data_IF_590217464072
#
_entry.id   IF_590217464072
#
_cell.length_a   1.000
_cell.length_b   1.000
_cell.length_c   1.000
_cell.angle_alpha   90.00
_cell.angle_beta   90.00
_cell.angle_gamma   90.00
#
_symmetry.space_group_name_H-M   'P 1'
#
loop_
_entity.id
_entity.type
_entity.pdbx_description
1 polymer ?
#
# COMPACT_ATOMS: atom_id res chain seq x y z
N UNK A 1 33.16 14.92 -25.16
CA UNK A 1 33.23 13.44 -25.55
C UNK A 1 32.01 12.91 -23.94
N UNK A 2 30.68 12.87 -24.47
CA UNK A 2 29.91 13.12 -22.80
C UNK A 2 30.01 11.44 -22.59
N UNK A 3 30.88 11.25 -21.12
CA UNK A 3 31.39 10.47 -20.75
C UNK A 3 30.29 8.88 -20.79
N UNK A 4 30.16 7.98 -21.54
CA UNK A 4 29.37 6.72 -21.69
C UNK A 4 29.24 6.80 -20.37
N UNK A 5 29.89 6.72 -19.21
CA UNK A 5 29.20 6.38 -17.98
C UNK A 5 28.39 6.93 -17.32
N UNK A 6 28.67 8.42 -17.70
CA UNK A 6 27.56 9.57 -17.35
C UNK A 6 26.34 9.29 -18.04
N UNK A 7 26.22 8.90 -19.06
CA UNK A 7 24.86 8.29 -19.75
C UNK A 7 23.91 7.01 -19.25
N UNK A 8 24.73 6.60 -19.16
CA UNK A 8 24.13 4.93 -18.45
C UNK A 8 23.76 5.37 -16.73
N UNK A 9 24.80 6.49 -15.93
CA UNK A 9 24.18 6.76 -14.90
C UNK A 9 22.53 7.32 -14.66
N UNK A 10 22.67 8.36 -15.60
CA UNK A 10 21.38 9.08 -15.67
C UNK A 10 20.02 8.19 -16.04
N UNK A 11 20.33 7.29 -17.21
CA UNK A 11 19.68 6.44 -17.70
C UNK A 11 18.92 5.14 -16.22
N UNK A 12 19.93 4.54 -15.47
CA UNK A 12 19.31 4.20 -14.62
C UNK A 12 18.59 4.79 -13.32
N UNK A 13 18.93 6.07 -13.13
CA UNK A 13 18.37 6.68 -12.32
C UNK A 13 17.22 7.07 -12.73
N UNK A 14 17.08 7.06 -13.54
CA UNK A 14 15.27 7.98 -14.68
C UNK A 14 14.56 6.87 -14.40
N UNK A 15 14.95 5.46 -14.64
CA UNK A 15 14.49 4.22 -14.69
C UNK A 15 13.52 4.14 -13.08
N UNK A 16 14.77 4.32 -12.15
CA UNK A 16 14.57 3.92 -11.09
C UNK A 16 13.28 4.65 -10.60
N UNK A 17 13.56 6.26 -10.82
CA UNK A 17 12.53 6.97 -10.58
C UNK A 17 10.78 6.68 -10.90
N UNK A 18 11.34 6.42 -12.48
CA UNK A 18 9.57 5.59 -13.25
C UNK A 18 9.03 4.78 -12.41
N UNK A 19 10.00 3.58 -11.92
CA UNK A 19 9.45 2.33 -11.49
C UNK A 19 8.67 2.56 -10.15
N UNK A 20 9.74 3.36 -8.98
CA UNK A 20 9.40 3.67 -8.03
C UNK A 20 7.93 4.66 -7.84
N UNK A 21 8.12 5.57 -8.57
CA UNK A 21 6.16 6.60 -9.44
C UNK A 21 5.08 5.45 -9.74
N UNK A 22 5.40 4.63 -10.47
CA UNK A 22 4.66 4.10 -10.88
C UNK A 22 4.06 2.60 -9.48
N UNK A 23 5.02 2.19 -8.80
CA UNK A 23 4.87 1.39 -7.94
C UNK A 23 3.81 2.50 -6.88
N UNK A 24 4.19 3.39 -6.68
CA UNK A 24 3.76 4.24 -5.41
C UNK A 24 1.94 4.61 -5.89
N UNK A 25 1.68 5.15 -7.56
CA UNK A 25 0.81 5.27 -7.83
C UNK A 25 -0.27 4.27 -7.87
N UNK A 26 0.42 2.85 -8.23
CA UNK A 26 -0.77 2.09 -7.79
C UNK A 26 -1.47 1.39 -7.01
N UNK A 27 -0.34 1.65 -5.70
CA UNK A 27 -0.37 1.18 -4.69
C UNK A 27 -1.60 2.08 -4.08
N UNK A 28 -1.35 3.66 -4.52
CA UNK A 28 -2.67 4.56 -3.77
C UNK A 28 -3.87 4.57 -4.45
N UNK A 29 -3.89 4.14 -5.79
CA UNK A 29 -4.85 3.78 -6.41
C UNK A 29 -5.90 2.42 -5.85
N UNK A 30 -5.18 1.58 -5.60
CA UNK A 30 -5.35 0.51 -4.60
C UNK A 30 -6.61 0.60 -3.79
N UNK A 31 -5.32 1.43 -3.04
CA UNK A 31 -5.63 1.95 -1.41
C UNK A 31 -7.31 2.75 -1.73
N UNK A 32 -7.25 3.62 -2.42
CA UNK A 32 -8.48 4.75 -2.98
C UNK A 32 -9.43 3.69 -2.67
N UNK A 33 -9.65 2.54 -3.73
CA UNK A 33 -10.75 2.14 -4.45
C UNK A 33 -11.27 0.65 -3.28
N UNK A 34 -10.31 0.49 -2.38
CA UNK A 34 -10.62 -0.28 -0.76
C UNK A 34 -11.02 0.42 -0.09
N UNK A 35 -11.09 2.00 0.03
CA UNK A 35 -11.57 3.23 0.89
C UNK A 35 -12.71 3.57 0.24
N UNK A 36 -13.02 3.52 -0.57
CA UNK A 36 -14.49 3.07 -1.23
C UNK A 36 -15.31 2.16 -1.29
N UNK A 37 -14.45 1.24 -1.46
CA UNK A 37 -15.48 -0.52 -1.24
C UNK A 37 -15.60 -0.21 0.73
N UNK A 38 -15.02 0.25 1.43
CA UNK A 38 -15.21 0.41 2.86
C UNK A 38 -16.45 0.95 3.20
N UNK A 39 -16.65 2.15 2.48
CA UNK A 39 -17.57 3.11 2.28
C UNK A 39 -18.78 2.30 2.06
N UNK A 40 -18.61 1.86 1.06
CA UNK A 40 -19.99 0.95 0.33
C UNK A 40 -20.55 0.12 1.56
N UNK A 41 -19.64 -1.01 2.13
CA UNK A 41 -19.55 -2.29 3.03
C UNK A 41 -20.31 -1.63 4.40
N UNK A 42 -19.92 0.02 4.67
CA UNK A 42 -20.23 0.47 5.66
C UNK A 42 -21.75 0.45 5.21
N UNK A 43 -22.69 1.35 4.82
CA UNK A 43 -23.91 1.62 3.84
C UNK A 43 -24.49 0.18 3.63
N UNK A 44 -24.04 -1.33 3.55
CA UNK A 44 -25.30 -2.36 3.83
C UNK A 44 -26.49 -2.15 4.89
N UNK A 45 -27.19 -2.60 4.39
CA UNK A 45 -28.94 -2.40 5.27
C UNK A 45 -29.02 -1.10 5.33
N UNK A 46 -28.76 -0.03 4.89
CA UNK A 46 -29.37 1.29 5.57
C UNK A 46 -30.63 1.44 4.57
N UNK A 47 -31.15 1.11 3.92
CA UNK A 47 -32.12 1.27 2.62
C UNK A 47 -33.00 0.84 2.94
N UNK A 48 -33.62 0.07 4.41
CA UNK A 48 -34.39 -0.80 4.89
C UNK A 48 -34.59 -2.20 3.66
N UNK A 49 -33.70 -2.29 3.29
CA UNK A 49 -33.53 -3.53 2.54
C UNK A 49 -33.85 -5.00 3.10
N UNK A 50 -34.47 -5.73 2.26
CA UNK A 50 -34.77 -7.01 3.27
C UNK A 50 -33.51 -8.04 2.87
N UNK A 51 -33.76 -9.17 4.00
CA UNK A 51 -32.81 -9.93 4.60
C UNK A 51 -31.99 -10.69 3.07
N UNK A 52 -33.01 -10.67 1.74
CA UNK A 52 -32.07 -11.79 1.10
C UNK A 52 -31.34 -10.50 -0.02
N UNK A 53 -31.38 -9.12 -0.11
CA UNK A 53 -31.31 -8.43 -0.83
C UNK A 53 -29.68 -8.05 -0.08
N UNK A 54 -29.49 -7.92 1.41
CA UNK A 54 -28.55 -8.09 2.50
C UNK A 54 -27.46 -8.71 1.77
N UNK A 55 -28.03 -9.94 1.85
CA UNK A 55 -27.50 -11.21 1.40
C UNK A 55 -26.58 -11.09 0.03
N UNK A 56 -27.91 -10.86 -0.99
CA UNK A 56 -27.05 -10.51 -1.98
C UNK A 56 -25.83 -9.56 -2.32
N UNK A 57 -26.67 -8.26 -2.15
CA UNK A 57 -25.10 -7.44 -1.59
C UNK A 57 -24.00 -7.63 -1.08
N UNK A 58 -23.78 -8.32 0.40
CA UNK A 58 -22.84 -8.59 0.89
C UNK A 58 -22.23 -10.02 0.22
N UNK A 59 -23.15 -11.13 -0.44
CA UNK A 59 -22.10 -11.59 -1.18
C UNK A 59 -21.14 -11.14 -2.55
N UNK A 60 -22.06 -9.95 -2.92
CA UNK A 60 -21.45 -9.08 -4.48
C UNK A 60 -19.64 -8.59 -3.43
N UNK A 61 -20.32 -7.93 -2.50
CA UNK A 61 -19.49 -7.24 -1.61
C UNK A 61 -18.06 -8.43 -1.23
N UNK A 62 -18.50 -9.48 -1.14
CA UNK A 62 -17.39 -10.51 -0.55
C UNK A 62 -16.53 -11.04 -2.29
N UNK A 63 -17.32 -11.51 -3.02
CA UNK A 63 -16.64 -11.37 -4.36
C UNK A 63 -15.98 -10.61 -4.97
N UNK A 64 -15.99 -9.36 -4.91
CA UNK A 64 -14.71 -8.16 -4.94
C UNK A 64 -14.06 -7.54 -4.05
N UNK A 65 -13.94 -8.01 -2.59
CA UNK A 65 -12.60 -8.48 -1.97
C UNK A 65 -12.17 -9.55 -1.99
N UNK A 66 -12.72 -10.21 -2.61
CA UNK A 66 -11.54 -11.71 -3.15
C UNK A 66 -10.68 -10.91 -4.66
N UNK A 67 -11.22 -9.96 -5.67
CA UNK A 67 -10.77 -9.52 -6.78
C UNK A 67 -9.51 -8.32 -5.94
N UNK A 68 -9.86 -7.55 -4.88
CA UNK A 68 -9.22 -6.78 -4.36
C UNK A 68 -8.08 -7.39 -3.69
N UNK A 69 -8.32 -8.81 -3.01
CA UNK A 69 -6.81 -9.57 -2.44
C UNK A 69 -6.28 -9.89 -3.42
N UNK A 70 -6.81 -10.19 -4.45
CA UNK A 70 -5.62 -11.04 -6.20
C UNK A 70 -5.07 -9.87 -6.69
N UNK A 71 -5.87 -8.39 -6.90
CA UNK A 71 -5.17 -7.29 -7.14
C UNK A 71 -4.08 -7.04 -6.28
N UNK A 72 -3.95 -7.13 -4.99
CA UNK A 72 -3.19 -6.57 -3.84
C UNK A 72 -1.56 -7.53 -3.97
N UNK A 73 -2.22 -8.91 -4.22
CA UNK A 73 -0.84 -9.77 -4.02
C UNK A 73 -0.58 -9.79 -5.64
N UNK A 74 -0.97 -9.40 -6.92
CA UNK A 74 -0.49 -9.11 -8.03
C UNK A 74 0.60 -8.02 -8.15
N UNK A 75 0.31 -6.80 -7.23
CA UNK A 75 1.24 -5.94 -6.98
C UNK A 75 2.43 -6.13 -6.14
N UNK A 76 2.24 -6.97 -5.65
CA UNK A 76 2.91 -7.27 -4.23
C UNK A 76 3.90 -7.91 -5.23
N UNK A 77 3.61 -8.87 -5.67
CA UNK A 77 4.91 -9.95 -6.68
C UNK A 77 5.45 -9.82 -8.13
N UNK A 78 4.57 -8.76 -8.42
CA UNK A 78 5.40 -7.72 -9.16
C UNK A 78 6.39 -6.74 -8.28
N UNK A 79 6.15 -6.51 -7.73
CA UNK A 79 6.94 -4.83 -7.41
C UNK A 79 8.48 -5.42 -5.67
N UNK A 80 8.08 -7.28 -5.67
CA UNK A 80 8.57 -7.54 -4.54
C UNK A 80 10.06 -7.57 -4.59
N UNK A 81 10.76 -8.00 -5.86
CA UNK A 81 12.44 -7.62 -6.10
C UNK A 81 12.68 -6.09 -5.73
N UNK A 82 11.96 -5.44 -6.51
CA UNK A 82 12.17 -3.90 -6.70
C UNK A 82 12.14 -2.81 -5.13
N UNK A 83 10.91 -3.53 -5.00
CA UNK A 83 10.45 -3.02 -3.39
C UNK A 83 12.01 -3.26 -2.52
N UNK A 84 12.59 -4.72 -2.96
CA UNK A 84 13.88 -5.09 -1.58
C UNK A 84 14.88 -4.15 -1.85
N UNK A 85 15.07 -3.91 -3.47
CA UNK A 85 16.58 -3.49 -3.91
C UNK A 85 16.50 -1.97 -3.52
N UNK A 86 15.13 -1.32 -3.92
CA UNK A 86 14.81 0.07 -3.45
C UNK A 86 15.19 0.46 -2.18
N UNK A 87 14.90 -0.04 -1.37
CA UNK A 87 14.92 -0.13 0.07
C UNK A 87 16.50 -0.58 0.51
N UNK A 88 16.85 -1.91 0.41
CA UNK A 88 18.42 -2.08 0.02
C UNK A 88 19.20 -0.67 -0.28
N UNK A 89 19.24 -0.21 -1.13
CA UNK A 89 19.63 0.90 -1.68
C UNK A 89 19.67 2.04 -1.39
N UNK A 90 18.23 2.57 -0.69
CA UNK A 90 17.77 3.65 -0.89
C UNK A 90 18.56 4.07 1.00
N UNK A 91 17.98 2.89 2.19
CA UNK A 91 18.86 3.07 3.49
C UNK A 91 20.40 3.68 3.35
N UNK A 92 21.08 2.88 2.36
CA UNK A 92 22.11 3.49 2.74
C UNK A 92 22.53 4.61 2.11
N UNK A 93 22.10 4.94 0.78
CA UNK A 93 22.24 6.27 0.11
C UNK A 93 21.73 7.53 1.12
N UNK A 94 20.19 7.65 2.04
CA UNK A 94 19.92 8.06 3.12
C UNK A 94 20.90 8.33 4.11
N UNK A 95 21.97 7.52 4.59
CA UNK A 95 22.75 7.62 5.96
C UNK A 95 24.04 7.98 5.26
N UNK A 96 24.36 7.90 4.21
CA UNK A 96 25.55 8.54 3.71
C UNK A 96 25.21 10.15 3.15
N UNK A 97 24.52 10.10 2.44
CA UNK A 97 23.52 11.74 2.39
C UNK A 97 23.71 12.61 3.63
N UNK A 98 23.02 11.98 4.47
CA UNK A 98 22.81 12.67 5.60
C UNK A 98 24.50 12.81 6.36
N UNK A 99 24.74 11.80 6.24
CA UNK A 99 26.56 12.19 6.81
C UNK A 99 27.50 12.83 6.66
N UNK A 100 27.35 12.95 4.38
CA UNK A 100 27.66 14.12 4.04
C UNK A 100 27.20 15.68 4.24
N UNK A 101 25.82 15.41 4.44
CA UNK A 101 25.15 16.78 5.10
C UNK A 101 25.87 17.42 6.48
N UNK A 102 26.31 16.41 7.47
CA UNK A 102 26.80 16.50 8.77
C UNK A 102 28.30 17.27 8.64
N UNK A 103 29.17 17.10 7.43
CA UNK A 103 30.58 17.39 7.08
C UNK A 103 30.50 18.52 6.48
N UNK A 104 29.71 18.97 5.22
CA UNK A 104 29.27 20.00 4.48
C UNK A 104 29.03 21.38 4.95
N UNK A 105 27.96 20.93 6.54
CA UNK A 105 27.65 22.14 7.60
C UNK A 105 28.48 22.41 8.11
N UNK A 106 29.70 22.23 8.49
CA UNK A 106 31.48 22.81 8.86
C UNK A 106 32.23 23.62 7.91
N UNK A 107 32.23 23.37 6.92
CA UNK A 107 32.74 24.47 5.66
C UNK A 107 32.49 24.61 4.80
N UNK A 108 31.63 24.01 3.98
CA UNK A 108 31.03 24.72 2.38
C UNK A 108 29.42 24.65 1.87
N UNK A 109 29.08 25.87 2.33
CA UNK A 109 27.77 26.73 2.02
C UNK A 109 27.25 25.76 0.57
N UNK A 110 27.98 26.07 -0.72
CA UNK A 110 27.54 26.10 -1.61
C UNK A 110 26.88 24.19 -1.80
N UNK A 111 28.17 23.38 -1.35
CA UNK A 111 27.75 22.05 -0.95
C UNK A 111 26.71 21.52 -0.64
N UNK A 112 26.82 22.34 0.81
CA UNK A 112 25.36 22.29 1.55
C UNK A 112 23.90 22.32 0.36
N UNK A 113 23.87 23.17 -0.36
CA UNK A 113 22.57 24.22 -0.95
C UNK A 113 22.67 22.67 -2.00
N UNK A 114 23.69 21.66 -2.72
CA UNK A 114 23.28 20.84 -3.67
C UNK A 114 23.32 19.51 -2.90
N UNK A 115 23.27 19.27 -1.87
CA UNK A 115 23.21 17.95 -1.75
C UNK A 115 21.54 18.18 -0.89
N UNK A 116 20.97 18.84 -0.37
CA UNK A 116 19.84 19.02 0.51
C UNK A 116 18.62 18.12 -0.22
N UNK A 117 18.32 18.75 -2.06
CA UNK A 117 17.32 18.14 -2.49
C UNK A 117 17.82 16.66 -2.93
N UNK A 118 19.29 16.16 -2.71
CA UNK A 118 18.96 14.45 -2.93
C UNK A 118 18.42 13.84 -1.96
N UNK A 119 18.69 14.34 -0.57
CA UNK A 119 18.60 14.07 0.92
C UNK A 119 16.61 13.91 1.00
N UNK A 120 16.44 15.15 0.44
CA UNK A 120 14.50 15.51 0.34
C UNK A 120 14.17 13.88 -0.71
N UNK A 121 14.51 13.77 -1.66
CA UNK A 121 14.22 12.85 -2.64
C UNK A 121 13.99 11.54 -2.19
N UNK A 122 15.30 11.06 -1.22
CA UNK A 122 15.92 9.79 -0.44
C UNK A 122 14.93 9.23 0.90
N UNK A 123 14.59 10.69 1.15
CA UNK A 123 13.56 10.47 2.52
C UNK A 123 12.09 10.39 1.68
N UNK A 124 11.81 11.01 1.05
CA UNK A 124 10.51 11.25 -0.55
C UNK A 124 10.14 9.71 -0.44
N UNK A 125 11.07 8.92 -1.19
CA UNK A 125 11.08 7.39 -1.91
C UNK A 125 11.08 6.60 -0.87
N UNK A 126 11.78 6.81 0.48
CA UNK A 126 11.67 6.28 1.74
C UNK A 126 10.47 6.27 2.66
N UNK A 127 9.60 7.25 2.44
CA UNK A 127 8.18 7.23 2.98
C UNK A 127 7.26 6.76 1.87
N UNK A 128 7.45 6.79 0.62
CA UNK A 128 6.40 6.01 -0.30
C UNK A 128 6.51 4.73 -0.20
N UNK A 129 7.77 3.94 -0.09
CA UNK A 129 8.13 2.76 0.02
C UNK A 129 7.46 1.89 1.68
N UNK A 130 7.37 2.57 2.21
CA UNK A 130 7.03 2.12 3.44
C UNK A 130 5.61 2.62 3.93
N UNK A 131 5.27 3.66 3.80
CA UNK A 131 4.04 4.54 4.31
C UNK A 131 2.86 3.99 3.46
N UNK A 132 2.71 3.46 2.10
CA UNK A 132 1.47 3.18 1.62
C UNK A 132 1.38 2.14 1.43
N UNK A 133 2.43 1.10 1.48
CA UNK A 133 1.99 -0.19 1.98
C UNK A 133 0.85 -0.33 2.94
N UNK A 134 1.52 0.31 4.29
CA UNK A 134 0.72 0.42 5.35
C UNK A 134 -0.35 0.70 5.18
N UNK A 135 -0.87 1.85 4.86
CA UNK A 135 -2.16 2.15 4.57
C UNK A 135 -3.05 1.65 3.61
N UNK A 136 -2.50 0.73 2.61
CA UNK A 136 -3.26 -0.36 1.96
C UNK A 136 -4.04 -1.25 3.04
N UNK A 137 -2.73 -1.63 3.68
CA UNK A 137 -3.18 -3.00 4.75
C UNK A 137 -4.07 -2.64 5.88
N UNK A 138 -3.88 -1.55 6.15
CA UNK A 138 -4.62 -1.15 7.16
C UNK A 138 -5.90 -0.84 6.62
N UNK A 139 -6.40 -0.33 5.31
CA UNK A 139 -7.45 -0.17 4.63
C UNK A 139 -8.18 -1.33 4.19
N UNK A 140 -7.36 -2.77 4.39
CA UNK A 140 -7.89 -4.50 4.20
C UNK A 140 -8.80 -4.44 5.51
N UNK A 141 -7.68 -4.51 6.72
CA UNK A 141 -7.69 -4.60 8.07
C UNK A 141 -9.28 -3.71 8.25
N UNK A 142 -9.50 -2.85 8.09
CA UNK A 142 -10.24 -2.19 8.60
C UNK A 142 -12.14 -2.76 7.84
N UNK A 143 -11.86 -3.70 6.77
CA UNK A 143 -13.06 -4.00 6.47
C UNK A 143 -13.75 -5.27 8.22
N UNK A 144 -13.00 -6.00 8.35
CA UNK A 144 -13.45 -6.90 9.83
C UNK A 144 -14.27 -5.73 10.93
N UNK A 145 -13.36 -4.75 11.00
CA UNK A 145 -14.04 -3.55 11.94
C UNK A 145 -15.40 -3.14 11.61
N UNK A 146 -15.56 -2.82 10.26
CA UNK A 146 -16.93 -2.43 9.87
C UNK A 146 -17.70 -3.71 9.64
N UNK A 147 -17.96 -4.76 9.24
CA UNK A 147 -18.38 -5.93 9.38
C UNK A 147 -18.95 -6.28 10.61
N UNK A 148 -18.09 -5.88 11.43
CA UNK A 148 -18.51 -6.15 13.49
C UNK A 148 -19.18 -5.51 14.01
N UNK A 149 -18.65 -4.24 13.43
CA UNK A 149 -19.69 -2.87 13.86
C UNK A 149 -21.17 -2.75 13.22
N UNK A 150 -21.09 -3.15 12.17
CA UNK A 150 -22.47 -3.13 11.41
C UNK A 150 -23.40 -4.23 12.45
N UNK A 151 -24.11 -4.03 13.30
CA UNK A 151 -25.34 -4.63 13.99
C UNK A 151 -26.59 -4.86 13.08
N UNK A 152 -26.58 -4.16 11.93
CA UNK A 152 -27.64 -4.96 10.97
C UNK A 152 -27.38 -6.35 10.45
N UNK A 153 -25.89 -6.95 10.02
CA UNK A 153 -25.44 -8.37 9.67
C UNK A 153 -25.92 -9.12 10.75
N UNK A 154 -26.08 -9.10 11.52
CA UNK A 154 -25.99 -9.72 12.85
C UNK A 154 -27.22 -9.71 13.73
N UNK A 155 -28.69 -9.08 13.41
CA UNK A 155 -29.68 -8.66 14.30
C UNK A 155 -30.88 -8.15 12.92
N UNK A 156 -31.75 -8.90 12.53
CA UNK A 156 -32.15 -10.08 13.15
C UNK A 156 -31.66 -11.23 12.52
N UNK A 157 -31.38 -12.38 13.29
CA UNK A 157 -30.22 -13.03 13.09
C UNK A 157 -30.59 -14.22 11.72
N UNK A 158 -29.63 -13.93 10.40
CA UNK A 158 -30.52 -14.80 9.40
C UNK A 158 -28.45 -15.84 9.39
N UNK A 159 -28.90 -17.14 9.01
CA UNK A 159 -27.96 -17.65 9.00
C UNK A 159 -26.87 -17.65 7.62
N UNK A 160 -27.82 -17.62 6.69
CA UNK A 160 -26.77 -17.00 5.37
C UNK A 160 -25.97 -15.81 5.31
N UNK A 161 -26.75 -14.82 5.98
CA UNK A 161 -25.91 -13.24 6.14
C UNK A 161 -24.59 -13.48 7.13
N UNK A 162 -25.04 -13.84 7.97
CA UNK A 162 -23.80 -14.61 9.42
C UNK A 162 -22.68 -15.52 8.39
N UNK A 163 -22.92 -16.43 7.87
CA UNK A 163 -22.41 -17.53 7.06
C UNK A 163 -21.00 -16.59 5.77
N UNK A 164 -21.84 -15.92 5.36
CA UNK A 164 -21.13 -14.67 4.32
C UNK A 164 -20.08 -13.67 4.97
N UNK A 165 -20.81 -13.10 6.39
CA UNK A 165 -20.10 -12.31 6.86
C UNK A 165 -18.96 -12.96 7.58
N UNK A 166 -18.76 -13.78 8.21
CA UNK A 166 -18.07 -14.69 8.84
C UNK A 166 -16.66 -15.39 7.45
N UNK A 167 -17.25 -15.77 6.15
CA UNK A 167 -16.53 -15.61 5.59
C UNK A 167 -15.83 -14.84 4.76
N UNK A 168 -16.02 -13.77 4.86
CA UNK A 168 -15.54 -12.40 4.48
C UNK A 168 -14.46 -11.88 5.61
N UNK A 169 -15.10 -12.18 6.69
CA UNK A 169 -13.69 -11.68 7.66
C UNK A 169 -12.79 -12.85 8.28
N UNK A 170 -13.39 -13.95 7.95
CA UNK A 170 -12.22 -15.11 7.71
C UNK A 170 -11.03 -14.60 6.24
N UNK A 171 -11.65 -14.43 5.51
CA UNK A 171 -10.65 -14.15 4.26
C UNK A 171 -9.83 -12.78 4.39
N UNK A 172 -10.54 -12.02 4.77
CA UNK A 172 -9.34 -10.72 5.47
C UNK A 172 -8.32 -11.30 5.97
N UNK A 173 -8.77 -11.75 7.18
CA UNK A 173 -7.80 -12.49 8.33
C UNK A 173 -6.86 -13.56 7.93
N UNK A 174 -6.77 -13.63 6.39
CA UNK A 174 -5.86 -14.53 6.07
C UNK A 174 -4.33 -13.95 6.21
N UNK A 175 -3.45 -14.53 6.12
CA UNK A 175 -2.17 -14.18 6.68
C UNK A 175 -1.49 -13.61 4.86
N UNK A 176 -1.13 -13.15 5.18
CA UNK A 176 -0.45 -12.34 3.63
C UNK A 176 -1.66 -11.40 2.92
N UNK A 177 -2.82 -11.11 3.64
CA UNK A 177 -3.05 -10.23 2.71
C UNK A 177 -2.93 -8.77 2.80
N UNK A 178 -1.57 -8.50 2.26
CA UNK A 178 -1.10 -6.82 2.18
C UNK A 178 0.29 -6.64 1.42
N UNK A 179 1.05 -6.12 1.59
CA UNK A 179 2.24 -6.30 0.79
C UNK A 179 3.29 -6.57 1.13
N UNK A 180 4.03 -6.99 0.91
CA UNK A 180 5.20 -8.20 1.72
C UNK A 180 6.24 -7.35 1.27
N UNK A 181 6.90 -7.10 2.45
CA UNK A 181 8.08 -6.89 2.17
C UNK A 181 9.37 -8.08 2.87
N UNK A 182 9.59 -8.95 1.86
CA UNK A 182 10.00 -10.21 2.13
C UNK A 182 9.86 -11.30 3.16
N UNK A 183 8.54 -11.08 3.67
CA UNK A 183 8.27 -11.52 4.91
C UNK A 183 9.17 -11.18 6.46
N UNK A 184 9.96 -10.27 6.20
CA UNK A 184 10.61 -9.46 7.31
C UNK A 184 9.70 -8.14 7.82
N UNK A 185 8.96 -7.68 6.97
CA UNK A 185 7.55 -6.84 7.40
C UNK A 185 6.83 -7.18 6.66
N UNK A 186 5.62 -7.74 7.29
CA UNK A 186 4.01 -7.26 6.81
C UNK A 186 3.45 -5.97 7.09
N UNK A 187 3.28 -4.82 6.19
CA UNK A 187 2.08 -4.32 6.44
C UNK A 187 1.44 -4.61 6.31
#
# INVERSE_FOLDING_TARGET
MFPVSLGFNFYGFFIWNVVLTFYVIISIVAYAELTKYNEELELIGQNDENADEICEELMEKFMKHIEYGRMIRTIDNTFEVYTFVMIGTNIPTTIFSLLSLFKALSDEWITFILIIPGIFFCLVELIGLTAVPAKLHEAIGRVENIIYSNTRLWYPYDERIYQIAYALVTHVRQANLGISLWGFAVF
#
